data_IF_036832282160
#
_entry.id   IF_036832282160
#
_cell.length_a   1.000
_cell.length_b   1.000
_cell.length_c   1.000
_cell.angle_alpha   90.00
_cell.angle_beta   90.00
_cell.angle_gamma   90.00
#
_symmetry.space_group_name_H-M   'P 1'
#
loop_
_entity.id
_entity.type
_entity.pdbx_description
1 polymer ?
#
# COMPACT_ATOMS: atom_id res chain seq x y z
N UNK A 1 21.58 10.96 -34.27
CA UNK A 1 20.93 10.36 -34.74
C UNK A 1 20.72 9.20 -33.09
N UNK A 2 19.27 8.75 -32.56
CA UNK A 2 19.02 8.51 -30.83
C UNK A 2 19.86 7.02 -30.78
N UNK A 3 20.34 6.40 -29.91
CA UNK A 3 20.60 5.62 -29.30
C UNK A 3 19.15 5.14 -29.09
N UNK A 4 18.54 3.60 -29.20
CA UNK A 4 17.44 3.10 -29.00
C UNK A 4 18.04 2.18 -27.37
N UNK A 5 17.54 3.24 -26.86
CA UNK A 5 16.91 2.53 -25.42
C UNK A 5 16.27 1.88 -24.99
N UNK A 6 16.95 0.69 -24.51
CA UNK A 6 15.94 -0.93 -24.80
C UNK A 6 14.43 -0.71 -23.66
N UNK A 7 14.35 0.40 -23.46
CA UNK A 7 13.19 0.95 -22.84
C UNK A 7 12.25 1.58 -23.18
N UNK A 8 12.92 2.04 -24.28
CA UNK A 8 11.50 3.33 -24.91
C UNK A 8 10.37 2.86 -25.06
N UNK A 9 9.65 2.80 -24.15
CA UNK A 9 8.25 2.43 -24.20
C UNK A 9 7.76 1.13 -22.70
N UNK A 10 8.53 1.70 -21.30
CA UNK A 10 8.15 0.66 -20.46
C UNK A 10 6.77 1.42 -19.93
N UNK A 11 5.74 0.16 -20.05
CA UNK A 11 4.49 0.50 -19.76
C UNK A 11 4.01 1.26 -18.36
N UNK A 12 3.42 2.57 -19.09
CA UNK A 12 2.62 3.57 -18.27
C UNK A 12 2.21 2.60 -17.03
N UNK A 13 2.61 3.09 -15.32
CA UNK A 13 2.53 2.39 -14.64
C UNK A 13 0.79 1.86 -14.15
N UNK A 14 0.39 0.52 -13.83
CA UNK A 14 -1.29 0.44 -13.99
C UNK A 14 -2.01 1.74 -13.01
N UNK A 15 -3.06 1.86 -13.77
CA UNK A 15 -4.06 2.92 -13.34
C UNK A 15 -3.96 2.68 -11.60
N UNK A 16 -3.96 4.12 -10.29
CA UNK A 16 -4.56 3.66 -9.14
C UNK A 16 -5.66 3.50 -8.71
N UNK A 17 -6.35 2.94 -8.32
CA UNK A 17 -7.64 2.53 -7.91
C UNK A 17 -8.12 3.03 -6.99
N UNK A 18 -7.03 3.42 -5.86
CA UNK A 18 -7.29 3.61 -4.02
C UNK A 18 -5.99 4.16 -3.83
N UNK A 19 -6.10 4.87 -2.50
CA UNK A 19 -4.82 5.10 -1.58
C UNK A 19 -4.99 3.93 -0.48
N UNK A 20 -3.91 3.64 0.13
CA UNK A 20 -3.51 3.30 0.93
C UNK A 20 -3.79 4.53 2.45
N UNK A 21 -5.21 3.82 3.42
CA UNK A 21 -5.89 4.86 4.30
C UNK A 21 -4.64 5.15 5.81
N UNK A 22 -3.36 3.88 5.69
CA UNK A 22 -2.20 3.85 6.56
C UNK A 22 -1.03 4.96 5.86
N UNK A 23 -0.89 4.80 4.59
CA UNK A 23 0.86 5.92 4.19
C UNK A 23 0.21 6.41 3.13
N UNK A 24 -0.81 6.83 2.42
CA UNK A 24 -0.91 7.51 1.29
C UNK A 24 -0.47 6.87 0.08
N UNK A 25 0.51 5.84 0.16
CA UNK A 25 0.44 5.19 -1.13
C UNK A 25 -0.42 4.95 -1.92
N UNK A 26 0.01 4.80 -3.70
CA UNK A 26 -1.11 4.22 -4.40
C UNK A 26 -0.91 3.22 -4.20
N UNK A 27 -2.63 2.15 -4.97
CA UNK A 27 -2.77 0.88 -4.95
C UNK A 27 -3.48 0.82 -6.05
N UNK A 28 -2.93 0.19 -7.20
CA UNK A 28 -2.56 -0.12 -8.15
C UNK A 28 -3.68 -1.25 -8.78
N UNK A 29 -4.30 -1.12 -10.06
CA UNK A 29 -5.02 -2.23 -10.52
C UNK A 29 -4.08 -3.55 -10.44
N UNK A 30 -4.38 -4.63 -10.14
CA UNK A 30 -3.56 -5.96 -9.79
C UNK A 30 -2.85 -6.08 -8.36
N UNK A 31 -2.62 -4.67 -8.05
CA UNK A 31 -1.92 -5.25 -6.67
C UNK A 31 -3.47 -5.64 -5.32
N UNK A 32 -2.62 -6.72 -4.45
CA UNK A 32 -2.92 -7.09 -3.49
C UNK A 32 -3.27 -5.83 -2.36
N UNK A 33 -4.35 -5.95 -1.62
CA UNK A 33 -4.61 -4.75 -0.60
C UNK A 33 -5.21 -5.88 0.34
N UNK A 34 -5.55 -5.26 1.97
CA UNK A 34 -6.11 -5.44 3.27
C UNK A 34 -6.97 -4.49 3.14
N UNK A 35 -8.25 -4.59 3.53
CA UNK A 35 -9.14 -4.35 4.78
C UNK A 35 -9.62 -4.22 5.65
N UNK A 36 -9.41 -3.11 7.08
CA UNK A 36 -9.82 -3.36 8.26
C UNK A 36 -10.27 -1.61 8.47
N UNK A 37 -11.51 -2.25 9.43
CA UNK A 37 -12.36 -0.98 9.69
C UNK A 37 -12.54 0.02 8.87
N UNK A 38 -13.07 -0.56 7.02
CA UNK A 38 -12.98 0.11 6.35
C UNK A 38 -11.84 1.02 5.88
N UNK A 39 -10.77 1.01 6.16
CA UNK A 39 -9.43 1.50 5.93
C UNK A 39 -8.77 -0.08 4.91
N UNK A 40 -8.48 0.52 3.62
CA UNK A 40 -7.71 0.14 2.57
C UNK A 40 -6.55 0.28 3.32
N UNK A 41 -5.48 -0.94 2.70
CA UNK A 41 -3.82 -0.90 3.19
C UNK A 41 -3.33 -2.07 2.45
N UNK A 42 -2.69 -1.37 1.82
CA UNK A 42 -1.44 -1.61 0.83
C UNK A 42 -0.56 -3.31 1.61
N UNK A 43 -0.36 -4.10 0.66
CA UNK A 43 0.60 -5.17 1.03
C UNK A 43 1.71 -4.97 2.01
N UNK A 44 3.03 -3.47 1.42
CA UNK A 44 3.80 -3.43 1.73
C UNK A 44 3.73 -2.85 2.95
N UNK A 45 2.06 -2.08 3.85
CA UNK A 45 2.05 -1.61 5.11
C UNK A 45 1.41 -2.57 6.03
N UNK A 46 0.60 -3.80 5.70
CA UNK A 46 -0.09 -4.46 6.41
C UNK A 46 0.35 -5.33 7.83
N UNK A 47 1.48 -5.44 7.54
CA UNK A 47 2.09 -6.26 8.73
C UNK A 47 2.72 -4.61 9.74
N UNK A 48 3.11 -3.80 9.46
CA UNK A 48 3.47 -2.82 10.58
C UNK A 48 2.05 -2.08 11.01
N UNK A 49 0.82 -2.03 10.01
CA UNK A 49 -0.29 -1.58 10.72
C UNK A 49 -0.88 -2.72 11.99
N UNK A 50 -0.96 -3.76 11.39
CA UNK A 50 -1.60 -5.05 12.82
C UNK A 50 -0.96 -4.90 13.71
N UNK A 51 0.81 -4.95 13.52
CA UNK A 51 1.98 -4.66 14.72
C UNK A 51 1.22 -3.29 15.84
N UNK A 52 0.99 -2.19 14.98
CA UNK A 52 -0.06 -1.09 15.32
C UNK A 52 -0.74 -0.82 16.69
N UNK A 53 -1.62 -1.46 15.81
CA UNK A 53 -3.12 -2.05 16.44
C UNK A 53 -2.57 -2.87 17.75
N UNK A 54 -2.10 -3.82 17.68
CA UNK A 54 -2.00 -4.84 18.60
C UNK A 54 -1.51 -3.88 20.12
N UNK A 55 -0.35 -3.12 19.44
CA UNK A 55 0.39 -2.05 20.65
C UNK A 55 -0.63 -1.46 21.14
N UNK A 56 -1.76 -0.90 20.65
CA UNK A 56 -2.42 0.40 20.93
C UNK A 56 -3.53 -0.19 21.94
N UNK A 57 -3.81 -1.50 21.57
CA UNK A 57 -4.86 -2.42 22.44
C UNK A 57 -4.20 -2.84 23.45
N UNK A 58 -2.69 -3.51 23.45
CA UNK A 58 -2.42 -4.16 24.47
C UNK A 58 -2.52 -3.10 25.63
N UNK A 59 -1.69 -1.62 25.05
CA UNK A 59 -1.52 -0.40 25.92
C UNK A 59 -3.09 0.10 26.79
N UNK A 60 -3.98 0.16 26.25
CA UNK A 60 -5.49 -0.08 26.73
C UNK A 60 -5.79 -0.97 27.78
N UNK A 61 -5.53 -2.24 27.78
CA UNK A 61 -5.66 -3.20 28.97
C UNK A 61 -5.24 -3.35 29.95
N UNK A 62 -3.37 -2.67 29.99
CA UNK A 62 -2.49 -2.29 31.01
C UNK A 62 -2.79 -1.31 31.70
N UNK A 63 -3.64 -0.08 30.89
CA UNK A 63 -4.02 1.19 32.27
C UNK A 63 -5.44 0.62 32.80
#
# INVERSE_FOLDING_TARGET
MRKFDRFYGEATEPPVVMRCGWCGGPIRVGEEYYIHDDIDICDACVRRYAWALFMQTAKRRSA
#
